data_IF_567719998757
#
_entry.id   IF_567719998757
#
_cell.length_a   1.000
_cell.length_b   1.000
_cell.length_c   1.000
_cell.angle_alpha   90.00
_cell.angle_beta   90.00
_cell.angle_gamma   90.00
#
_symmetry.space_group_name_H-M   'P 1'
#
loop_
_entity.id
_entity.type
_entity.pdbx_description
1 polymer ?
#
# COMPACT_ATOMS: atom_id res chain seq x y z
N UNK A 1 11.71 12.06 4.93
CA UNK A 1 12.22 10.79 6.27
C UNK A 1 10.68 10.98 7.30
N UNK A 2 10.16 10.14 6.95
CA UNK A 2 8.63 9.92 8.43
C UNK A 2 9.89 9.55 9.91
N UNK A 3 10.05 9.12 10.15
CA UNK A 3 10.91 7.74 11.12
C UNK A 3 11.44 7.26 11.42
N UNK A 4 12.58 6.99 12.24
CA UNK A 4 13.08 5.42 11.78
C UNK A 4 12.88 4.32 12.42
N UNK A 5 12.90 2.82 12.87
CA UNK A 5 12.15 2.10 13.34
C UNK A 5 12.75 0.66 12.93
N UNK A 6 12.73 0.13 13.98
CA UNK A 6 14.04 -1.22 13.87
C UNK A 6 15.06 -1.13 13.03
N UNK A 7 15.31 -0.03 13.08
CA UNK A 7 16.77 0.25 12.21
C UNK A 7 16.47 0.27 10.39
N UNK A 8 15.25 0.64 10.55
CA UNK A 8 14.54 1.18 8.81
C UNK A 8 14.31 2.09 8.89
N UNK A 9 14.56 3.41 8.37
CA UNK A 9 13.89 4.33 7.70
C UNK A 9 12.78 4.16 7.14
N UNK A 10 12.06 5.25 7.49
CA UNK A 10 10.38 5.04 6.61
C UNK A 10 10.35 6.46 5.99
N UNK A 11 9.81 6.72 4.71
CA UNK A 11 9.90 7.66 3.95
C UNK A 11 8.88 8.10 3.84
N UNK A 12 8.23 9.00 3.45
CA UNK A 12 6.40 9.49 3.02
C UNK A 12 6.60 8.99 1.67
N UNK A 13 6.02 8.24 0.93
CA UNK A 13 5.73 7.50 -0.44
C UNK A 13 5.05 8.51 -1.50
N UNK A 14 5.72 9.20 -2.53
CA UNK A 14 5.01 10.07 -4.02
C UNK A 14 5.05 9.38 -5.01
N UNK A 15 3.87 8.94 -5.44
CA UNK A 15 3.75 8.32 -6.66
C UNK A 15 3.59 8.71 -8.00
N UNK A 16 4.89 8.63 -8.73
CA UNK A 16 5.00 9.82 -10.16
C UNK A 16 3.70 9.96 -11.14
N UNK A 17 3.32 11.10 -11.27
CA UNK A 17 2.17 10.96 -11.91
C UNK A 17 2.22 11.02 -13.24
N UNK A 18 3.46 11.39 -14.31
CA UNK A 18 3.65 11.50 -15.46
C UNK A 18 5.09 11.83 -15.65
N UNK A 19 5.92 11.34 -16.93
CA UNK A 19 7.17 12.17 -17.53
C UNK A 19 6.33 12.94 -18.22
N UNK A 20 7.51 14.18 -18.29
CA UNK A 20 6.20 15.21 -19.59
C UNK A 20 7.31 14.89 -20.73
N UNK A 21 7.10 14.35 -22.04
CA UNK A 21 7.78 14.01 -22.76
C UNK A 21 8.79 15.17 -23.87
N UNK A 22 8.16 16.68 -23.60
CA UNK A 22 8.88 17.47 -23.77
C UNK A 22 10.20 18.03 -23.23
N UNK A 23 10.45 17.70 -21.87
CA UNK A 23 11.28 18.38 -20.96
C UNK A 23 12.02 16.92 -20.29
N UNK A 24 11.60 15.98 -19.99
CA UNK A 24 11.85 15.03 -19.40
C UNK A 24 11.54 15.27 -17.66
N UNK A 25 10.65 16.21 -17.39
CA UNK A 25 10.17 16.35 -16.33
C UNK A 25 9.55 15.38 -15.36
N UNK A 26 9.41 15.45 -14.04
CA UNK A 26 8.52 13.75 -13.80
C UNK A 26 7.47 15.03 -12.65
N UNK A 27 6.14 14.90 -13.06
CA UNK A 27 5.47 15.63 -11.82
C UNK A 27 5.07 14.49 -11.07
N UNK A 28 4.03 14.75 -9.82
CA UNK A 28 3.58 13.70 -8.53
C UNK A 28 2.68 13.95 -8.26
N UNK A 29 1.86 12.58 -7.61
CA UNK A 29 0.35 13.81 -7.49
C UNK A 29 0.56 13.79 -5.68
N UNK A 30 1.74 14.35 -5.26
CA UNK A 30 2.12 15.21 -4.46
C UNK A 30 2.90 15.98 -4.53
N UNK A 31 2.85 17.12 -3.68
CA UNK A 31 3.83 18.49 -3.89
C UNK A 31 5.03 18.01 -2.96
N UNK A 32 6.16 19.21 -3.98
CA UNK A 32 7.45 18.86 -3.81
C UNK A 32 7.87 20.47 -3.80
N UNK A 33 9.07 20.41 -2.71
CA UNK A 33 9.60 21.81 -2.52
C UNK A 33 10.87 22.03 -2.70
N UNK A 34 11.71 22.67 -3.04
CA UNK A 34 13.26 22.86 -3.64
C UNK A 34 13.70 22.67 -2.46
N UNK A 35 15.03 21.77 -2.58
CA UNK A 35 15.60 21.43 -1.35
C UNK A 35 15.14 20.44 -0.82
N UNK A 36 13.97 19.34 -1.03
CA UNK A 36 13.35 18.30 -0.68
C UNK A 36 14.55 17.09 -0.96
N UNK A 37 15.14 15.80 -0.15
CA UNK A 37 15.43 15.08 -1.16
C UNK A 37 14.76 13.67 -1.37
N UNK A 38 15.05 12.85 -2.30
CA UNK A 38 14.33 12.26 -3.02
C UNK A 38 14.68 10.86 -3.26
N UNK A 39 14.33 9.66 -2.39
CA UNK A 39 15.02 8.66 -2.31
C UNK A 39 14.26 7.55 -3.33
N UNK A 40 15.17 7.22 -4.48
CA UNK A 40 14.29 6.36 -5.31
C UNK A 40 14.28 5.01 -4.70
N UNK A 41 12.71 4.37 -4.87
CA UNK A 41 12.39 3.10 -3.84
C UNK A 41 11.96 2.51 -5.23
N UNK A 42 12.33 1.04 -5.09
CA UNK A 42 12.27 -0.14 -6.58
C UNK A 42 12.07 -1.08 -5.41
N UNK A 43 10.62 -1.94 -6.08
CA UNK A 43 9.76 -2.99 -6.23
C UNK A 43 10.21 -4.00 -7.36
N UNK A 44 10.09 -5.08 -6.92
CA UNK A 44 9.86 -5.93 -8.06
C UNK A 44 8.04 -7.00 -7.94
N UNK A 45 7.89 -7.11 -9.40
CA UNK A 45 6.35 -7.59 -8.80
C UNK A 45 5.80 -8.32 -8.03
N UNK A 46 6.64 -9.36 -7.91
CA UNK A 46 6.85 -10.68 -6.49
C UNK A 46 6.71 -9.69 -5.53
N UNK A 47 7.49 -9.00 -4.92
CA UNK A 47 7.74 -8.16 -3.86
C UNK A 47 6.30 -6.93 -3.75
N UNK A 48 5.11 -7.04 -4.74
CA UNK A 48 4.02 -5.80 -4.72
C UNK A 48 2.95 -7.03 -4.08
N UNK A 49 3.18 -8.69 -4.83
CA UNK A 49 2.14 -9.50 -4.54
C UNK A 49 2.37 -10.02 -2.81
N UNK A 50 3.54 -9.89 -2.57
CA UNK A 50 3.39 -10.23 -1.43
C UNK A 50 3.09 -9.49 -0.15
N UNK A 51 2.51 -7.93 -0.55
CA UNK A 51 2.17 -7.15 0.29
C UNK A 51 0.66 -7.63 0.70
N UNK A 52 -0.09 -8.12 -0.04
CA UNK A 52 -1.53 -9.08 0.35
C UNK A 52 -1.20 -9.81 1.59
N UNK A 53 -0.21 -10.82 1.15
CA UNK A 53 0.20 -11.47 2.61
C UNK A 53 0.59 -10.78 4.10
N UNK A 54 1.10 -9.94 3.63
CA UNK A 54 1.93 -9.22 4.83
C UNK A 54 0.48 -8.85 5.63
N UNK A 55 -0.50 -7.48 4.84
CA UNK A 55 -1.76 -7.13 5.44
C UNK A 55 -2.55 -7.78 5.78
N UNK A 56 -2.76 -9.17 5.07
CA UNK A 56 -3.76 -9.96 5.98
C UNK A 56 -3.34 -10.92 7.02
N UNK A 57 -2.04 -11.04 7.32
CA UNK A 57 -0.98 -11.30 8.24
C UNK A 57 -0.81 -10.22 9.46
N UNK A 58 -1.03 -9.15 9.37
CA UNK A 58 -1.20 -7.86 10.18
C UNK A 58 -2.30 -8.25 10.58
N UNK A 59 -3.45 -7.78 9.94
CA UNK A 59 -5.01 -7.75 10.13
C UNK A 59 -5.61 -9.05 11.28
N UNK A 60 -4.85 -10.13 10.96
CA UNK A 60 -5.18 -11.27 11.64
C UNK A 60 -5.09 -11.64 12.61
N UNK A 61 -3.92 -10.87 13.18
CA UNK A 61 -3.33 -10.41 14.58
C UNK A 61 -4.38 -10.45 16.06
N UNK A 62 -5.19 -9.75 15.78
CA UNK A 62 -6.56 -9.49 16.32
C UNK A 62 -7.72 -10.78 16.00
N UNK A 63 -7.79 -11.47 15.27
CA UNK A 63 -9.09 -12.69 15.00
C UNK A 63 -8.93 -13.86 16.15
N UNK A 64 -10.01 -14.20 16.45
CA UNK A 64 -9.61 -15.71 17.34
C UNK A 64 -10.52 -16.22 16.64
N UNK A 65 -11.15 -15.98 15.65
CA UNK A 65 -12.54 -16.85 15.10
C UNK A 65 -12.51 -16.63 13.53
N UNK A 66 -13.17 -17.58 12.69
CA UNK A 66 -13.31 -17.66 11.40
C UNK A 66 -13.55 -16.38 11.19
N UNK A 67 -13.32 -15.73 10.28
CA UNK A 67 -13.40 -14.52 9.65
C UNK A 67 -14.87 -14.33 8.80
N UNK A 68 -15.91 -13.17 9.35
CA UNK A 68 -17.01 -13.30 8.41
C UNK A 68 -17.09 -12.64 6.93
N UNK A 69 -15.80 -12.09 6.80
CA UNK A 69 -15.47 -11.46 5.93
C UNK A 69 -14.71 -10.23 5.52
N UNK A 70 -13.92 -9.63 4.29
CA UNK A 70 -12.90 -8.90 4.13
C UNK A 70 -13.18 -8.13 3.22
N UNK A 71 -12.09 -6.53 3.71
CA UNK A 71 -12.36 -5.88 2.27
C UNK A 71 -10.75 -5.62 2.22
N UNK A 72 -10.22 -5.51 1.18
CA UNK A 72 -8.76 -5.07 0.42
C UNK A 72 -8.82 -3.92 -0.20
N UNK A 73 -8.10 -3.34 -0.21
CA UNK A 73 -7.74 -1.94 -0.92
C UNK A 73 -6.14 -2.16 -1.07
N UNK A 74 -6.05 -1.83 -2.48
CA UNK A 74 -4.79 -2.58 -3.12
C UNK A 74 -4.66 -0.95 -4.29
N UNK A 75 -3.53 -0.30 -3.91
CA UNK A 75 -3.30 1.13 -4.51
C UNK A 75 -3.59 0.96 -6.36
N UNK A 76 -4.15 1.56 -7.20
CA UNK A 76 -3.79 0.94 -8.61
C UNK A 76 -2.67 1.59 -9.05
N UNK A 77 -1.72 2.31 -8.88
CA UNK A 77 -0.60 2.08 -9.38
C UNK A 77 0.41 1.12 -9.28
N UNK A 78 -0.36 0.16 -8.20
CA UNK A 78 0.68 -1.36 -7.59
C UNK A 78 -0.29 -2.35 -8.53
N UNK A 79 -1.48 -1.63 -8.64
CA UNK A 79 -2.35 -2.80 -9.77
C UNK A 79 -1.94 -2.73 -10.70
N UNK A 80 -1.83 -1.63 -11.40
CA UNK A 80 -1.33 -1.19 -12.75
C UNK A 80 0.10 -1.61 -13.36
N UNK A 81 0.92 -1.97 -12.26
CA UNK A 81 2.25 -2.55 -12.01
C UNK A 81 2.34 -4.10 -12.21
N UNK A 82 1.46 -4.87 -11.62
CA UNK A 82 1.24 -6.11 -11.68
C UNK A 82 0.12 -6.62 -12.55
N UNK A 83 -0.30 -6.18 -13.09
CA UNK A 83 -1.47 -6.18 -14.37
C UNK A 83 -2.23 -7.67 -14.17
N UNK A 84 -1.77 -8.05 -15.06
CA UNK A 84 -2.36 -9.90 -15.14
C UNK A 84 -2.18 -10.78 -14.34
N UNK A 85 -1.17 -9.97 -12.87
CA UNK A 85 -1.05 -10.66 -11.61
C UNK A 85 -2.28 -10.48 -10.62
N UNK A 86 -3.08 -9.58 -11.15
CA UNK A 86 -4.59 -9.13 -10.29
C UNK A 86 -5.47 -10.11 -10.00
N UNK A 87 -5.43 -11.55 -11.12
CA UNK A 87 -6.43 -12.48 -10.04
C UNK A 87 -5.42 -13.16 -8.86
N UNK A 88 -4.03 -13.39 -9.50
CA UNK A 88 -3.32 -14.05 -7.98
C UNK A 88 -3.01 -13.39 -6.82
N UNK A 89 -3.83 -12.07 -6.90
CA UNK A 89 -3.53 -11.22 -5.57
C UNK A 89 -4.75 -11.13 -5.19
N UNK A 90 -6.17 -11.52 -5.67
CA UNK A 90 -7.23 -12.06 -5.31
C UNK A 90 -7.18 -13.25 -4.90
N UNK A 91 -6.40 -14.38 -5.47
CA UNK A 91 -6.52 -15.63 -4.79
C UNK A 91 -5.89 -15.76 -3.78
N UNK A 92 -4.68 -15.44 -3.33
CA UNK A 92 -3.91 -14.98 -2.34
C UNK A 92 -4.47 -14.78 -1.50
N UNK A 93 -5.38 -13.51 -1.42
CA UNK A 93 -6.39 -12.56 -0.52
C UNK A 93 -6.95 -13.57 -0.21
N UNK A 94 -7.92 -14.44 -0.89
CA UNK A 94 -9.18 -15.03 -0.43
C UNK A 94 -8.45 -16.21 0.47
N UNK A 95 -7.19 -17.03 -0.07
CA UNK A 95 -6.58 -17.92 0.51
C UNK A 95 -6.30 -17.37 2.04
N UNK A 96 -5.68 -16.34 2.05
CA UNK A 96 -5.19 -16.05 3.96
C UNK A 96 -6.50 -15.43 4.30
N UNK A 97 -7.45 -15.18 4.22
CA UNK A 97 -8.65 -15.17 5.37
C UNK A 97 -9.50 -16.57 5.32
N UNK A 98 -8.98 -17.35 4.69
CA UNK A 98 -9.67 -18.63 4.84
C UNK A 98 -11.20 -18.90 4.18
N UNK A 99 -11.15 -18.23 3.12
CA UNK A 99 -12.20 -18.37 1.94
C UNK A 99 -13.69 -17.59 2.45
N UNK A 100 -13.20 -16.99 3.31
CA UNK A 100 -14.68 -15.70 3.92
C UNK A 100 -14.74 -14.83 2.32
N UNK A 101 -16.30 -14.82 2.33
CA UNK A 101 -16.43 -13.56 1.08
C UNK A 101 -15.43 -12.16 1.35
N UNK A 102 -14.98 -11.53 0.40
CA UNK A 102 -14.45 -10.71 0.10
C UNK A 102 -15.07 -9.60 -1.30
N UNK A 103 -14.39 -8.41 -0.73
CA UNK A 103 -14.74 -7.24 -1.83
C UNK A 103 -13.53 -6.34 -1.96
N UNK A 104 -13.06 -5.90 -3.24
CA UNK A 104 -11.51 -5.79 -3.28
C UNK A 104 -11.69 -3.99 -4.08
N UNK A 105 -10.73 -3.44 -3.65
CA UNK A 105 -11.27 -2.18 -4.35
C UNK A 105 -9.86 -1.92 -5.27
N UNK A 106 -9.48 -1.31 -6.08
CA UNK A 106 -8.00 -0.49 -6.49
C UNK A 106 -8.18 1.16 -6.80
N UNK A 107 -7.68 1.75 -5.60
CA UNK A 107 -7.69 2.99 -5.41
C UNK A 107 -6.23 4.08 -5.75
N UNK A 108 -6.62 5.38 -5.29
CA UNK A 108 -5.61 6.15 -5.63
C UNK A 108 -5.70 7.25 -4.41
N UNK A 109 -4.23 7.42 -3.93
CA UNK A 109 -4.38 8.81 -3.00
C UNK A 109 -4.76 8.31 -1.82
N UNK A 110 -4.41 6.93 -1.12
CA UNK A 110 -5.37 6.91 0.67
C UNK A 110 -4.24 7.63 1.16
N UNK A 111 -4.93 8.12 2.43
CA UNK A 111 -4.68 9.15 3.48
C UNK A 111 -4.36 8.02 5.36
N UNK A 112 -3.82 8.20 5.58
CA UNK A 112 -3.53 7.78 6.88
C UNK A 112 -2.13 8.23 7.76
N UNK A 113 -2.12 7.49 8.79
CA UNK A 113 -1.08 8.18 10.14
C UNK A 113 0.14 7.25 10.15
N UNK A 114 0.87 7.48 10.57
CA UNK A 114 2.16 6.61 10.83
C UNK A 114 2.05 6.53 12.20
N UNK A 115 1.96 5.22 12.95
CA UNK A 115 1.54 4.71 14.46
C UNK A 115 2.66 5.47 15.03
N UNK A 116 4.24 5.52 14.74
CA UNK A 116 5.37 6.25 15.28
C UNK A 116 6.03 7.14 14.61
N UNK A 117 6.05 8.93 15.24
CA UNK A 117 6.64 9.72 14.26
C UNK A 117 5.99 11.05 15.11
N UNK A 118 6.61 11.81 15.09
CA UNK A 118 6.85 12.95 16.14
C UNK A 118 5.20 13.81 16.08
N UNK A 119 4.66 13.26 15.43
CA UNK A 119 2.94 13.71 14.98
C UNK A 119 2.29 12.70 14.63
N UNK A 120 0.86 12.62 14.90
CA UNK A 120 -0.19 12.01 14.44
C UNK A 120 -1.17 12.68 13.33
N UNK A 121 -0.44 13.37 13.06
CA UNK A 121 -0.85 13.97 11.38
C UNK A 121 -1.24 12.96 10.27
N UNK A 122 -2.32 13.39 9.44
CA UNK A 122 -2.62 12.92 7.91
C UNK A 122 -1.67 12.62 7.31
N UNK A 123 -0.93 11.74 6.68
CA UNK A 123 -0.27 11.90 5.22
C UNK A 123 -0.31 11.04 4.27
N UNK A 124 0.12 11.21 2.89
CA UNK A 124 -0.70 10.88 1.94
C UNK A 124 -0.14 9.49 1.99
N UNK A 125 -0.85 8.52 1.81
CA UNK A 125 -0.51 6.65 1.85
C UNK A 125 -0.51 6.28 0.40
N UNK A 126 0.67 6.68 -0.41
CA UNK A 126 0.99 6.23 -2.16
C UNK A 126 1.54 4.69 -1.93
N UNK A 127 1.46 3.67 -2.71
CA UNK A 127 1.49 2.70 -3.25
C UNK A 127 1.18 1.81 -2.10
N UNK A 128 0.23 1.96 -1.28
CA UNK A 128 -0.11 1.26 -0.37
C UNK A 128 -1.07 -0.29 -0.45
N UNK A 129 -0.91 -0.80 0.43
CA UNK A 129 -1.85 -2.06 0.60
C UNK A 129 -2.67 -2.23 1.71
N UNK A 130 -3.83 -2.31 1.93
CA UNK A 130 -4.77 -2.20 3.14
C UNK A 130 -5.86 -3.52 3.44
N UNK A 131 -6.32 -3.54 4.16
CA UNK A 131 -7.56 -4.57 4.82
C UNK A 131 -7.79 -4.44 5.68
N UNK A 132 -9.50 -4.46 5.89
CA UNK A 132 -9.94 -5.02 6.60
C UNK A 132 -10.86 -6.04 6.97
N UNK A 133 -10.69 -6.74 7.92
CA UNK A 133 -10.84 -8.25 7.80
C UNK A 133 -12.66 -8.09 9.30
N UNK A 134 -13.51 -8.76 9.27
CA UNK A 134 -14.65 -9.17 10.04
C UNK A 134 -14.60 -10.26 10.67
N UNK A 135 -14.41 -10.08 12.05
CA UNK A 135 -14.86 -11.49 12.59
C UNK A 135 -16.40 -11.81 12.73
N UNK A 136 -16.44 -13.24 13.04
CA UNK A 136 -18.37 -13.97 13.31
C UNK A 136 -18.23 -14.13 14.62
#
# INVERSE_FOLDING_TARGET
VVDRTHGVTRYLLSHPHLVNASDGAVSFFTDMSNGDEVELMMATRGSLMDRVDHVVRRARRGAKTALAGGVLIYCGGCVGAIEESTDEVSARFGAGIGGAPFVGAATFGEIGTFESGRTREPMHGNLMCDTILFDG
#
